data_IF_921998937230
#
_entry.id   IF_921998937230
#
_cell.length_a   1.000
_cell.length_b   1.000
_cell.length_c   1.000
_cell.angle_alpha   90.00
_cell.angle_beta   90.00
_cell.angle_gamma   90.00
#
_symmetry.space_group_name_H-M   'P 1'
#
loop_
_entity.id
_entity.type
_entity.pdbx_description
1 polymer ?
#
# COMPACT_ATOMS: atom_id res chain seq x y z
N UNK A 1 3.71 -19.59 25.45
CA UNK A 1 4.01 -19.33 23.95
C UNK A 1 3.98 -17.52 23.85
N UNK A 2 5.36 -17.07 24.64
CA UNK A 2 5.90 -16.52 23.50
C UNK A 2 5.95 -15.08 23.30
N UNK A 3 5.76 -14.06 24.34
CA UNK A 3 5.32 -12.57 24.20
C UNK A 3 5.61 -11.88 22.35
N UNK A 4 7.15 -12.35 22.12
CA UNK A 4 7.74 -11.99 20.56
C UNK A 4 6.45 -12.76 19.65
N UNK A 5 5.76 -13.94 19.58
CA UNK A 5 4.51 -14.20 19.19
C UNK A 5 3.52 -13.53 18.66
N UNK A 6 3.10 -12.96 20.04
CA UNK A 6 2.09 -11.88 19.93
C UNK A 6 2.33 -11.30 19.37
N UNK A 7 3.27 -10.11 19.20
CA UNK A 7 4.02 -8.86 18.64
C UNK A 7 3.69 -9.34 16.96
N UNK A 8 4.69 -10.77 16.66
CA UNK A 8 4.42 -10.48 15.44
C UNK A 8 3.09 -10.93 14.73
N UNK A 9 2.64 -11.42 15.07
CA UNK A 9 0.98 -11.83 14.93
C UNK A 9 0.30 -10.55 14.62
N UNK A 10 0.41 -9.51 16.02
CA UNK A 10 -0.81 -8.04 15.70
C UNK A 10 -0.03 -7.58 14.67
N UNK A 11 1.05 -7.09 14.04
CA UNK A 11 1.78 -6.78 12.99
C UNK A 11 1.41 -6.96 11.81
N UNK A 12 1.06 -8.41 11.74
CA UNK A 12 0.21 -9.24 10.54
C UNK A 12 -1.09 -8.62 10.30
N UNK A 13 -1.60 -9.20 11.24
CA UNK A 13 -3.16 -8.82 11.23
C UNK A 13 -3.62 -7.22 10.82
N UNK A 14 -2.59 -6.74 11.02
CA UNK A 14 -2.66 -5.01 10.81
C UNK A 14 -2.64 -5.15 9.62
N UNK A 15 -1.72 -5.47 9.36
CA UNK A 15 -1.48 -5.26 7.78
C UNK A 15 -2.04 -6.08 6.56
N UNK A 16 -2.75 -7.13 6.83
CA UNK A 16 -4.15 -8.01 6.23
C UNK A 16 -4.65 -6.76 6.18
N UNK A 17 -5.33 -6.53 7.07
CA UNK A 17 -6.49 -5.31 7.46
C UNK A 17 -6.47 -4.44 6.71
N UNK A 18 -4.96 -3.76 6.56
CA UNK A 18 -5.12 -2.66 5.90
C UNK A 18 -5.35 -3.01 4.69
N UNK A 19 -4.73 -3.86 4.00
CA UNK A 19 -4.60 -4.76 2.36
C UNK A 19 -6.49 -4.95 1.72
N UNK A 20 -6.66 -5.34 2.91
CA UNK A 20 -8.36 -5.72 2.71
C UNK A 20 -9.43 -4.17 2.65
N UNK A 21 -8.80 -3.11 3.59
CA UNK A 21 -9.79 -2.11 3.13
C UNK A 21 -9.31 -1.16 1.82
N UNK A 22 -8.08 -1.16 1.30
CA UNK A 22 -7.34 -0.85 0.34
C UNK A 22 -8.24 -1.52 -0.84
N UNK A 23 -7.94 -3.10 -0.98
CA UNK A 23 -8.70 -3.91 -1.31
C UNK A 23 -10.79 -3.91 -1.78
N UNK A 24 -11.05 -3.56 -0.85
CA UNK A 24 -12.61 -3.23 -0.61
C UNK A 24 -12.80 -1.59 -1.03
N UNK A 25 -12.16 -0.59 -1.30
CA UNK A 25 -12.01 0.41 -1.74
C UNK A 25 -11.73 1.02 -3.06
N UNK A 26 -10.72 -0.23 -3.42
CA UNK A 26 -10.35 -0.20 -5.05
C UNK A 26 -9.19 0.47 -5.29
N UNK A 27 -8.04 0.71 -4.37
CA UNK A 27 -6.92 1.46 -4.27
C UNK A 27 -5.86 0.74 -4.00
N UNK A 28 -4.62 1.37 -4.49
CA UNK A 28 -3.53 0.95 -4.45
C UNK A 28 -2.92 1.32 -2.54
N UNK A 29 -2.70 0.34 -2.24
CA UNK A 29 -2.03 0.71 -0.70
C UNK A 29 -1.02 1.72 -0.60
N UNK A 30 -0.23 1.44 -1.65
CA UNK A 30 1.17 2.17 -1.55
C UNK A 30 1.12 3.59 -1.82
N UNK A 31 0.49 4.14 -2.91
CA UNK A 31 -0.70 5.50 -2.88
C UNK A 31 -1.60 6.24 -2.33
N UNK A 32 -2.00 5.17 -1.75
CA UNK A 32 -3.71 5.35 -1.33
C UNK A 32 -4.71 5.67 -1.83
N UNK A 33 -4.32 5.04 -3.51
CA UNK A 33 -5.47 5.68 -4.63
C UNK A 33 -4.89 7.03 -5.42
N UNK A 34 -3.69 7.58 -5.16
CA UNK A 34 -3.82 8.63 -6.08
C UNK A 34 -2.98 8.58 -7.12
N UNK A 35 -2.10 7.28 -7.22
CA UNK A 35 -1.55 7.39 -8.51
C UNK A 35 -0.06 7.96 -8.90
N UNK A 36 0.27 8.52 -7.62
CA UNK A 36 2.13 9.32 -7.81
C UNK A 36 1.90 9.52 -6.41
N UNK A 37 3.53 9.59 -5.84
CA UNK A 37 4.11 9.30 -4.84
C UNK A 37 4.12 11.19 -4.56
N UNK A 38 3.52 11.60 -3.41
CA UNK A 38 4.38 12.90 -2.75
C UNK A 38 5.81 13.25 -2.26
N UNK A 39 6.53 13.49 -2.95
CA UNK A 39 8.19 13.69 -2.90
C UNK A 39 7.89 14.32 -1.37
N UNK A 40 9.31 14.11 -0.47
CA UNK A 40 9.26 14.59 0.89
C UNK A 40 9.68 15.91 0.82
N UNK A 41 10.40 16.62 -0.56
CA UNK A 41 10.53 18.23 -1.01
C UNK A 41 9.82 18.75 -1.17
N UNK A 42 8.87 20.08 -1.64
CA UNK A 42 8.13 20.58 -2.37
C UNK A 42 9.01 21.06 -4.06
N UNK A 43 10.26 21.09 -3.85
CA UNK A 43 11.03 21.33 -5.14
C UNK A 43 11.54 19.96 -5.85
N UNK A 44 10.97 18.79 -5.78
CA UNK A 44 10.97 17.29 -6.57
C UNK A 44 9.27 17.28 -7.27
N UNK A 45 9.17 16.89 -7.93
CA UNK A 45 8.21 16.81 -8.80
C UNK A 45 7.39 15.46 -8.19
N UNK A 46 6.44 15.44 -8.15
CA UNK A 46 5.53 14.37 -7.78
C UNK A 46 6.10 12.72 -9.41
N UNK A 47 5.83 12.02 -8.71
CA UNK A 47 6.06 10.38 -9.62
C UNK A 47 5.30 9.58 -9.53
N UNK A 48 5.05 9.16 -10.51
CA UNK A 48 4.14 8.11 -10.99
C UNK A 48 4.50 6.66 -9.86
N UNK A 49 3.26 6.72 -9.23
CA UNK A 49 3.23 5.24 -7.98
C UNK A 49 3.88 4.34 -8.84
N UNK A 50 5.19 3.44 -8.12
CA UNK A 50 5.58 2.50 -9.19
C UNK A 50 4.74 1.55 -8.75
N UNK A 51 4.32 0.93 -7.86
CA UNK A 51 3.59 -0.42 -7.78
C UNK A 51 2.05 -0.10 -8.15
N UNK A 52 1.73 1.07 -8.80
CA UNK A 52 0.11 0.75 -10.00
C UNK A 52 0.64 1.11 -11.02
N UNK A 53 1.89 1.40 -11.70
CA UNK A 53 1.98 2.52 -12.62
C UNK A 53 1.70 3.58 -12.98
N UNK A 54 1.31 4.50 -11.69
CA UNK A 54 0.38 5.50 -12.20
C UNK A 54 -1.01 5.62 -11.87
N UNK A 55 -2.06 4.33 -11.98
CA UNK A 55 -3.56 4.23 -12.02
C UNK A 55 -3.90 4.61 -10.58
N UNK A 56 -3.21 3.87 -9.63
CA UNK A 56 -3.78 4.33 -8.26
C UNK A 56 -4.68 3.32 -8.18
N UNK A 57 -5.05 2.23 -8.83
CA UNK A 57 -6.13 0.88 -8.69
C UNK A 57 -5.39 -0.18 -7.75
N UNK A 58 -5.84 -0.73 -6.86
CA UNK A 58 -5.45 -1.83 -6.57
C UNK A 58 -5.85 -3.19 -7.21
N UNK A 59 -6.32 -3.85 -8.31
CA UNK A 59 -5.99 -4.73 -9.03
C UNK A 59 -4.93 -4.40 -9.65
N UNK A 60 -4.03 -3.06 -10.31
CA UNK A 60 -2.58 -3.22 -10.69
C UNK A 60 -1.80 -2.88 -9.31
N UNK A 61 -2.19 -2.75 -8.49
CA UNK A 61 -0.97 -2.98 -7.56
C UNK A 61 -0.97 -4.84 -7.55
N UNK A 62 -1.94 -5.57 -7.35
CA UNK A 62 -2.21 -6.78 -7.37
C UNK A 62 -1.34 -7.80 -8.70
N UNK A 63 -1.73 -7.10 -9.35
CA UNK A 63 -1.20 -7.78 -10.86
C UNK A 63 0.41 -7.21 -10.90
N UNK A 64 1.20 -6.15 -10.25
CA UNK A 64 2.67 -5.84 -9.84
C UNK A 64 3.06 -6.87 -8.56
N UNK A 65 2.52 -7.47 -7.81
CA UNK A 65 3.17 -7.80 -6.62
C UNK A 65 2.72 -9.40 -6.64
N UNK A 66 2.31 -10.39 -7.59
CA UNK A 66 2.29 -11.81 -7.80
C UNK A 66 3.71 -11.69 -8.72
#
# INVERSE_FOLDING_TARGET
MGLLQSFSNWRNERHEKFLNEMEESGKCPDCRGRGFTLPYSAYVAGYECPSCNGSGLFSDWEAFND
#
